data_IF_458947922945
#
_entry.id   IF_458947922945
#
_cell.length_a   1.000
_cell.length_b   1.000
_cell.length_c   1.000
_cell.angle_alpha   90.00
_cell.angle_beta   90.00
_cell.angle_gamma   90.00
#
_symmetry.space_group_name_H-M   'P 1'
#
loop_
_entity.id
_entity.type
_entity.pdbx_description
1 polymer ?
#
# COMPACT_ATOMS: atom_id res chain seq x y z
N UNK A 1 -6.01 20.83 -3.80
CA UNK A 1 -6.02 19.39 -4.38
C UNK A 1 -4.98 18.53 -5.26
N UNK A 2 -4.57 17.37 -4.75
CA UNK A 2 -3.29 17.00 -5.89
C UNK A 2 -3.42 16.68 -7.51
N UNK A 3 -3.26 16.89 -7.70
CA UNK A 3 -3.25 16.32 -9.29
C UNK A 3 -3.42 15.19 -9.92
N UNK A 4 -3.95 14.67 -11.05
CA UNK A 4 -4.28 13.08 -11.30
C UNK A 4 -3.04 12.70 -11.36
N UNK A 5 -1.98 13.23 -12.03
CA UNK A 5 -0.33 12.14 -11.93
C UNK A 5 0.16 11.90 -10.93
N UNK A 6 -0.13 12.84 -9.84
CA UNK A 6 0.28 12.58 -8.31
C UNK A 6 -0.81 11.67 -7.46
N UNK A 7 -1.53 11.69 -7.79
CA UNK A 7 -2.34 10.63 -7.40
C UNK A 7 -2.21 9.25 -7.74
N UNK A 8 -2.52 9.22 -9.40
CA UNK A 8 -1.52 8.06 -9.97
C UNK A 8 -0.50 7.58 -9.45
N UNK A 9 0.66 8.32 -9.44
CA UNK A 9 2.43 8.10 -9.10
C UNK A 9 2.19 8.09 -7.56
N UNK A 10 1.36 8.12 -6.84
CA UNK A 10 1.38 7.85 -4.82
C UNK A 10 0.75 6.40 -5.13
N UNK A 11 -0.46 6.48 -5.42
CA UNK A 11 -0.97 4.94 -5.81
C UNK A 11 -0.21 3.89 -6.66
N UNK A 12 0.57 3.58 -7.47
CA UNK A 12 1.59 2.88 -7.90
C UNK A 12 2.54 2.41 -7.15
N UNK A 13 3.38 3.65 -5.74
CA UNK A 13 4.17 3.42 -5.53
C UNK A 13 4.12 2.72 -3.80
N UNK A 14 2.50 3.17 -3.56
CA UNK A 14 1.64 2.04 -2.44
C UNK A 14 1.32 1.05 -3.09
N UNK A 15 1.57 0.68 -4.10
CA UNK A 15 1.54 -0.79 -4.58
C UNK A 15 2.65 -1.77 -4.50
N UNK A 16 3.45 -1.01 -5.21
CA UNK A 16 4.71 -1.37 -4.88
C UNK A 16 4.85 -1.56 -3.63
N UNK A 17 4.55 -1.01 -2.51
CA UNK A 17 5.03 -0.71 -1.22
C UNK A 17 4.51 -2.34 -0.34
N UNK A 18 2.94 -2.32 -0.69
CA UNK A 18 2.21 -3.20 -0.24
C UNK A 18 2.79 -4.90 -0.85
N UNK A 19 3.40 -5.28 -2.01
CA UNK A 19 3.98 -6.03 -2.38
C UNK A 19 5.65 -6.53 -2.16
N UNK A 20 6.04 -5.72 -1.93
CA UNK A 20 6.98 -5.71 -1.18
C UNK A 20 6.91 -6.37 0.26
N UNK A 21 6.31 -5.55 1.69
CA UNK A 21 5.76 -5.54 2.76
C UNK A 21 5.00 -7.04 2.60
N UNK A 22 4.66 -7.66 1.71
CA UNK A 22 3.91 -8.53 2.02
C UNK A 22 4.89 -9.90 1.75
N UNK A 23 6.09 -9.69 0.44
CA UNK A 23 6.65 -10.56 0.77
C UNK A 23 7.88 -10.73 1.33
N UNK A 24 8.08 -10.01 2.31
CA UNK A 24 9.38 -9.61 3.54
C UNK A 24 8.41 -10.07 4.19
N UNK A 25 7.36 -9.73 5.09
CA UNK A 25 6.27 -10.67 6.09
C UNK A 25 6.24 -12.20 5.52
N UNK A 26 6.14 -12.78 4.47
CA UNK A 26 6.33 -14.17 4.32
C UNK A 26 7.56 -14.44 4.23
N UNK A 27 8.99 -14.11 4.06
CA UNK A 27 9.92 -14.52 4.44
C UNK A 27 10.44 -14.97 5.97
N UNK A 28 10.19 -13.78 6.23
CA UNK A 28 10.53 -13.92 7.68
C UNK A 28 9.38 -14.63 8.45
N UNK A 29 8.29 -15.00 8.11
CA UNK A 29 7.14 -16.04 9.37
C UNK A 29 7.96 -16.85 9.89
N UNK A 30 8.88 -17.51 9.41
CA UNK A 30 9.40 -18.73 10.15
C UNK A 30 10.21 -18.25 11.16
N UNK A 31 11.16 -17.44 10.96
CA UNK A 31 12.49 -16.71 11.94
C UNK A 31 11.50 -15.32 12.92
N UNK A 32 10.88 -14.79 12.54
CA UNK A 32 10.79 -14.01 13.36
C UNK A 32 8.79 -14.10 13.63
N UNK A 33 7.95 -14.58 13.47
CA UNK A 33 6.40 -13.93 13.62
C UNK A 33 6.12 -12.80 13.92
N UNK A 34 6.60 -12.30 15.11
CA UNK A 34 6.19 -10.72 15.29
C UNK A 34 6.43 -9.79 14.25
N UNK A 35 7.37 -9.85 13.85
CA UNK A 35 8.10 -8.97 12.70
C UNK A 35 6.96 -9.41 11.29
N UNK A 36 6.95 -10.23 11.16
CA UNK A 36 6.03 -10.81 10.17
C UNK A 36 4.83 -10.14 10.24
N UNK A 37 3.74 -10.42 11.79
CA UNK A 37 2.42 -9.55 11.78
C UNK A 37 2.51 -8.43 11.49
N UNK A 38 3.70 -7.44 12.31
CA UNK A 38 4.28 -5.77 11.50
C UNK A 38 4.09 -5.74 10.08
N UNK A 39 4.92 -6.08 9.42
CA UNK A 39 5.08 -6.39 8.04
C UNK A 39 4.00 -6.22 7.27
N UNK A 40 2.57 -7.54 7.39
CA UNK A 40 1.46 -7.69 7.03
C UNK A 40 0.53 -6.60 7.12
N UNK A 41 0.85 -6.19 8.21
CA UNK A 41 0.32 -5.06 9.11
C UNK A 41 0.16 -3.36 8.11
N UNK A 42 1.75 -3.22 8.54
CA UNK A 42 1.55 -2.40 7.41
C UNK A 42 1.08 -2.38 6.12
N UNK A 43 1.40 -3.83 5.37
CA UNK A 43 0.75 -4.16 3.84
C UNK A 43 -0.86 -2.96 3.71
N UNK A 44 -1.85 -3.65 4.70
CA UNK A 44 -2.63 -3.72 4.87
C UNK A 44 -3.12 -2.07 4.91
N UNK A 45 -2.21 -1.34 5.56
CA UNK A 45 -2.48 0.13 5.64
C UNK A 45 -2.12 0.31 4.56
N UNK A 46 -0.44 0.61 3.95
CA UNK A 46 -0.35 1.04 2.52
C UNK A 46 -1.75 0.68 1.91
N UNK A 47 -2.54 -0.15 1.50
CA UNK A 47 -3.62 -0.64 0.64
C UNK A 47 -4.51 -0.09 1.06
N UNK A 48 -4.70 0.36 2.30
CA UNK A 48 -6.03 1.05 2.42
C UNK A 48 -5.88 2.76 2.04
N UNK A 49 -4.32 2.70 2.32
CA UNK A 49 -3.84 4.38 1.67
C UNK A 49 -4.22 4.52 -0.17
N UNK A 50 -3.68 3.81 -0.66
CA UNK A 50 -4.04 3.43 -2.09
C UNK A 50 -5.32 3.36 -2.45
N UNK A 51 -6.35 2.63 -1.81
CA UNK A 51 -8.04 2.51 -2.24
C UNK A 51 -8.47 4.07 -1.83
N UNK A 52 -8.05 5.24 -0.91
CA UNK A 52 -8.74 5.91 -0.40
C UNK A 52 -8.00 7.08 -1.80
N UNK A 53 -6.50 6.93 -2.44
CA UNK A 53 -6.15 7.91 -3.09
C UNK A 53 -7.36 7.56 -4.52
N UNK A 54 -7.60 6.57 -4.45
CA UNK A 54 -8.02 5.82 -5.63
C UNK A 54 -9.91 6.82 -5.67
N UNK A 55 -10.27 6.71 -4.50
CA UNK A 55 -11.48 7.01 -4.76
C UNK A 55 -11.22 8.52 -4.73
N UNK A 56 -10.44 9.18 -4.36
CA UNK A 56 -9.95 11.01 -4.71
C UNK A 56 -10.13 11.19 -6.11
N UNK A 57 -9.32 10.12 -6.90
CA UNK A 57 -8.84 10.26 -8.29
C UNK A 57 -10.07 10.32 -9.78
N UNK A 58 -11.23 8.68 -8.63
CA UNK A 58 -12.25 8.91 -9.47
C UNK A 58 -13.38 10.32 -8.93
N UNK A 59 -13.19 10.62 -8.05
CA UNK A 59 -13.99 11.95 -7.62
C UNK A 59 -13.55 13.15 -8.43
N UNK A 60 -12.44 13.33 -9.05
CA UNK A 60 -11.65 14.01 -9.70
C UNK A 60 -11.83 14.10 -11.10
N UNK A 61 -12.16 12.75 -11.63
CA UNK A 61 -12.86 12.61 -13.07
C UNK A 61 -13.89 12.40 -13.47
N UNK A 62 -15.11 12.80 -12.24
CA UNK A 62 -16.30 13.54 -12.12
C UNK A 62 -16.40 14.26 -12.39
#
# INVERSE_FOLDING_TARGET
MRTVEQLTTRIKELNKQVVALRRQGTSVYLTDPSLAKQLRQQAREASKRSQVLIQELKRQAI
#
